data_IF_089438153095
#
_entry.id   IF_089438153095
#
_cell.length_a   1.000
_cell.length_b   1.000
_cell.length_c   1.000
_cell.angle_alpha   90.00
_cell.angle_beta   90.00
_cell.angle_gamma   90.00
#
_symmetry.space_group_name_H-M   'P 1'
#
loop_
_entity.id
_entity.type
_entity.pdbx_description
1 polymer ?
#
# COMPACT_ATOMS: atom_id res chain seq x y z
N UNK A 1 -19.20 -7.19 -29.02
CA UNK A 1 -19.90 -6.66 -27.58
C UNK A 1 -19.11 -6.51 -26.64
N UNK A 2 -18.34 -5.13 -26.07
CA UNK A 2 -18.17 -4.97 -24.37
C UNK A 2 -18.50 -5.26 -23.59
N UNK A 3 -18.48 -6.34 -23.00
CA UNK A 3 -18.20 -7.18 -22.06
C UNK A 3 -17.94 -5.81 -20.70
N UNK A 4 -19.17 -5.28 -19.72
CA UNK A 4 -19.30 -4.52 -18.81
C UNK A 4 -18.62 -5.55 -17.42
N UNK A 5 -17.14 -5.23 -17.01
CA UNK A 5 -17.13 -5.43 -15.88
C UNK A 5 -17.34 -5.00 -14.77
N UNK A 6 -18.23 -5.85 -13.74
CA UNK A 6 -19.02 -5.52 -12.62
C UNK A 6 -17.94 -5.03 -11.71
N UNK A 7 -17.98 -3.63 -11.67
CA UNK A 7 -17.06 -2.72 -10.94
C UNK A 7 -17.96 -2.81 -9.25
N UNK A 8 -18.04 -3.22 -9.09
CA UNK A 8 -19.39 -2.85 -7.60
C UNK A 8 -18.97 -4.44 -6.65
N UNK A 9 -17.92 -5.35 -6.99
CA UNK A 9 -17.53 -6.46 -6.03
C UNK A 9 -16.53 -5.73 -4.46
N UNK A 10 -16.51 -4.37 -4.05
CA UNK A 10 -15.74 -3.96 -3.33
C UNK A 10 -16.44 -3.02 -2.29
N UNK A 11 -18.23 -2.67 -2.48
CA UNK A 11 -18.63 -2.02 -1.70
C UNK A 11 -19.52 -3.19 -0.49
N UNK A 12 -19.09 -2.50 0.55
CA UNK A 12 -19.40 -3.41 1.50
C UNK A 12 -21.07 -3.50 1.49
N UNK A 13 -21.13 -4.48 1.71
CA UNK A 13 -22.89 -5.20 1.68
C UNK A 13 -23.97 -4.66 2.35
N UNK A 14 -24.74 -3.93 2.17
CA UNK A 14 -26.12 -2.76 2.85
C UNK A 14 -26.91 -3.81 3.44
N UNK A 15 -26.68 -4.44 3.95
CA UNK A 15 -27.69 -5.06 4.83
C UNK A 15 -28.97 -4.89 5.45
N UNK A 16 -29.27 -3.86 6.42
CA UNK A 16 -29.83 -3.14 6.79
C UNK A 16 -30.32 -2.04 6.52
N UNK A 17 -30.95 -1.84 5.45
CA UNK A 17 -30.94 -0.72 4.65
C UNK A 17 -29.78 0.45 4.35
N UNK A 18 -29.61 1.72 5.24
CA UNK A 18 -28.31 2.32 4.77
C UNK A 18 -27.32 1.79 5.71
N UNK A 19 -27.13 1.08 6.18
CA UNK A 19 -26.31 0.83 7.51
C UNK A 19 -25.87 -0.21 6.54
N UNK A 20 -24.32 -0.66 6.84
CA UNK A 20 -23.07 -2.45 6.58
C UNK A 20 -23.19 -2.52 7.76
N UNK A 21 -22.92 -3.84 7.61
CA UNK A 21 -22.66 -5.39 8.26
C UNK A 21 -21.98 -4.41 9.69
N UNK A 22 -21.07 -4.12 9.30
CA UNK A 22 -19.99 -3.60 10.22
C UNK A 22 -20.42 -2.36 11.44
N UNK A 23 -20.92 -1.42 10.91
CA UNK A 23 -22.10 -0.37 11.27
C UNK A 23 -23.06 -1.14 12.24
N UNK A 24 -24.01 -1.89 11.88
CA UNK A 24 -25.02 -2.62 12.50
C UNK A 24 -24.16 -3.22 13.73
N UNK A 25 -23.05 -4.31 13.86
CA UNK A 25 -22.62 -4.82 14.66
C UNK A 25 -21.99 -3.59 15.80
N UNK A 26 -21.32 -2.51 15.27
CA UNK A 26 -21.11 -1.64 16.28
C UNK A 26 -22.30 -1.23 17.34
N UNK A 27 -23.42 -0.72 16.37
CA UNK A 27 -24.44 -0.27 17.17
C UNK A 27 -25.02 -1.50 17.92
N UNK A 28 -25.07 -2.83 17.55
CA UNK A 28 -25.50 -3.68 18.39
C UNK A 28 -24.40 -4.44 20.06
N UNK A 29 -23.37 -3.99 19.86
CA UNK A 29 -21.87 -4.14 21.00
C UNK A 29 -22.19 -2.58 21.58
N UNK A 30 -23.02 -1.54 21.14
CA UNK A 30 -23.22 -0.15 21.63
C UNK A 30 -23.96 -0.44 22.55
N UNK A 31 -25.05 -0.94 22.05
CA UNK A 31 -26.79 -1.29 22.56
C UNK A 31 -26.58 -2.77 24.06
N UNK A 32 -25.36 -3.63 23.49
CA UNK A 32 -25.64 -4.24 24.19
C UNK A 32 -24.87 -4.16 25.68
N UNK A 33 -23.50 -2.94 25.61
CA UNK A 33 -23.03 -2.17 26.91
C UNK A 33 -24.31 -1.37 27.08
N UNK A 34 -25.15 -0.40 26.69
CA UNK A 34 -25.90 0.29 27.58
C UNK A 34 -26.90 -0.68 28.08
N UNK A 35 -27.62 -2.00 27.57
CA UNK A 35 -28.12 -3.13 28.19
C UNK A 35 -27.50 -3.15 29.61
N UNK A 36 -26.15 -3.45 29.62
CA UNK A 36 -25.51 -4.08 30.36
C UNK A 36 -25.37 -2.58 31.79
N UNK A 37 -25.45 -1.27 31.34
CA UNK A 37 -25.42 -0.18 32.33
C UNK A 37 -27.14 -0.48 32.91
N UNK A 38 -28.01 -0.64 31.86
CA UNK A 38 -29.42 -0.25 32.39
C UNK A 38 -29.64 -1.43 33.27
N UNK A 39 -28.81 -2.91 33.37
CA UNK A 39 -29.14 -3.48 34.46
C UNK A 39 -28.88 -3.40 36.25
N UNK A 40 -27.03 -2.79 35.67
CA UNK A 40 -26.89 -1.96 37.08
C UNK A 40 -27.89 -1.21 37.16
N UNK A 41 -28.03 -0.43 36.66
CA UNK A 41 -29.65 0.99 36.96
C UNK A 41 -30.56 -0.22 37.90
N UNK A 42 -31.37 -1.19 37.23
CA UNK A 42 -32.05 -2.01 37.59
C UNK A 42 -31.69 -2.82 38.84
N UNK A 43 -30.29 -2.97 39.22
CA UNK A 43 -30.08 -3.92 40.54
C UNK A 43 -29.75 -2.73 41.38
N UNK A 44 -29.73 -1.03 41.27
CA UNK A 44 -29.84 -0.27 42.45
C UNK A 44 -28.31 0.33 42.51
N UNK A 45 -27.08 -0.11 41.66
CA UNK A 45 -25.99 0.31 41.94
C UNK A 45 -25.41 1.80 41.14
N UNK A 46 -26.73 1.81 40.23
CA UNK A 46 -26.57 3.35 39.74
C UNK A 46 -27.51 4.28 39.95
N UNK A 47 -27.84 5.23 39.97
CA UNK A 47 -29.00 6.79 40.00
C UNK A 47 -29.20 6.70 38.80
N UNK A 48 -30.52 7.26 38.30
CA UNK A 48 -31.10 7.23 37.03
C UNK A 48 -30.16 8.56 36.23
N UNK A 49 -29.30 9.37 37.27
CA UNK A 49 -28.74 10.74 36.40
C UNK A 49 -27.42 10.08 35.78
N UNK A 50 -26.76 9.10 36.45
CA UNK A 50 -25.47 8.14 36.13
C UNK A 50 -25.53 7.37 34.98
N UNK A 51 -27.03 6.55 35.34
CA UNK A 51 -26.93 5.49 34.12
C UNK A 51 -27.66 6.58 32.70
N UNK A 52 -28.21 7.53 32.74
CA UNK A 52 -28.32 8.54 31.29
C UNK A 52 -27.03 8.96 31.15
N UNK A 53 -25.78 9.75 31.64
CA UNK A 53 -25.34 10.28 31.85
C UNK A 53 -24.25 9.19 30.95
N UNK A 54 -23.53 7.82 31.59
CA UNK A 54 -23.04 6.81 31.06
C UNK A 54 -23.46 5.83 29.89
N UNK A 55 -24.61 5.68 29.71
CA UNK A 55 -25.71 5.43 28.58
C UNK A 55 -25.41 6.24 27.35
N UNK A 56 -26.14 7.42 27.61
CA UNK A 56 -25.66 9.03 26.49
C UNK A 56 -24.25 8.58 26.12
N UNK A 57 -23.45 8.72 26.70
CA UNK A 57 -21.78 8.86 26.24
C UNK A 57 -21.17 7.53 25.53
N UNK A 58 -22.08 6.15 25.81
CA UNK A 58 -21.56 5.26 25.04
C UNK A 58 -22.49 5.33 23.97
N UNK A 59 -23.50 5.27 23.81
CA UNK A 59 -24.32 5.58 22.52
C UNK A 59 -23.74 6.62 20.99
N UNK A 60 -23.17 7.58 21.92
CA UNK A 60 -22.75 8.78 20.92
C UNK A 60 -21.40 8.37 20.30
N UNK A 61 -20.94 7.21 21.35
CA UNK A 61 -18.96 6.60 21.22
C UNK A 61 -19.72 5.71 19.99
N UNK A 62 -20.73 4.78 20.17
CA UNK A 62 -20.95 3.63 19.24
C UNK A 62 -21.72 4.40 18.39
N UNK A 63 -22.60 5.42 17.90
CA UNK A 63 -22.49 5.64 16.53
C UNK A 63 -21.58 6.23 16.09
N UNK A 64 -20.55 7.25 16.62
CA UNK A 64 -19.51 7.68 15.87
C UNK A 64 -18.27 6.39 15.23
N UNK A 65 -18.92 5.30 15.95
CA UNK A 65 -17.88 4.00 15.48
C UNK A 65 -18.28 3.23 14.25
N UNK A 66 -20.00 3.46 14.50
CA UNK A 66 -20.69 3.33 13.58
C UNK A 66 -20.80 4.18 12.08
N UNK A 67 -20.96 5.56 11.98
CA UNK A 67 -20.64 6.50 10.86
C UNK A 67 -19.69 6.90 10.86
N UNK A 68 -18.49 7.17 11.64
CA UNK A 68 -17.23 7.74 11.76
C UNK A 68 -16.71 6.74 10.62
N UNK A 69 -15.86 7.75 9.48
CA UNK A 69 -15.17 7.38 8.95
C UNK A 69 -13.97 7.50 9.03
N UNK A 70 -12.69 7.43 9.06
CA UNK A 70 -11.47 8.11 8.92
C UNK A 70 -10.88 7.32 7.89
N UNK A 71 -10.50 8.90 7.30
CA UNK A 71 -9.63 8.34 6.03
C UNK A 71 -9.81 7.52 4.58
N UNK A 72 -11.15 7.49 4.33
CA UNK A 72 -12.36 6.33 3.98
C UNK A 72 -12.02 4.86 4.44
N UNK A 73 -11.71 4.81 5.41
CA UNK A 73 -11.54 3.37 6.21
C UNK A 73 -12.29 3.35 7.61
N UNK A 74 -13.19 1.98 8.05
CA UNK A 74 -14.26 1.79 9.28
C UNK A 74 -13.02 2.40 10.26
N UNK A 75 -13.14 3.25 11.35
CA UNK A 75 -12.91 3.50 12.41
C UNK A 75 -12.44 2.58 13.08
N UNK A 76 -13.01 0.96 13.10
CA UNK A 76 -12.63 -0.32 13.84
C UNK A 76 -10.89 -0.30 13.69
N UNK A 77 -10.67 -0.19 12.00
CA UNK A 77 -9.16 -0.75 11.57
C UNK A 77 -8.22 0.51 12.43
N UNK A 78 -8.57 2.01 12.41
CA UNK A 78 -7.63 2.64 12.87
C UNK A 78 -7.49 2.52 14.57
N UNK A 79 -8.81 2.27 14.81
CA UNK A 79 -8.94 2.15 16.53
C UNK A 79 -7.66 0.48 17.11
N UNK A 80 -7.49 -0.37 16.29
CA UNK A 80 -6.99 -1.73 16.13
C UNK A 80 -5.96 -1.15 16.28
N UNK A 81 -5.15 -0.61 14.89
CA UNK A 81 -3.76 -0.08 14.89
C UNK A 81 -3.59 0.65 15.89
N UNK A 82 -4.35 2.04 16.59
CA UNK A 82 -3.71 2.13 17.33
C UNK A 82 -3.96 1.50 18.65
N UNK A 83 -4.49 0.87 19.28
CA UNK A 83 -4.40 -0.42 20.06
C UNK A 83 -3.11 -1.32 20.35
N UNK A 84 -3.27 -1.14 18.90
CA UNK A 84 -1.52 -1.87 18.28
C UNK A 84 -0.26 -0.86 18.80
N UNK A 85 -0.54 -0.07 18.29
CA UNK A 85 0.35 1.10 18.52
C UNK A 85 0.94 1.39 19.73
N UNK A 86 0.20 1.64 20.78
CA UNK A 86 -0.11 1.49 22.04
C UNK A 86 0.85 0.64 22.66
N UNK A 87 0.44 -0.79 22.59
CA UNK A 87 0.74 -2.10 23.08
C UNK A 87 2.27 -2.41 22.42
N UNK A 88 2.53 -1.83 21.25
CA UNK A 88 3.42 -2.07 20.35
C UNK A 88 5.15 -1.77 21.45
N UNK A 89 6.03 -2.47 21.50
CA UNK A 89 7.71 -2.38 22.15
C UNK A 89 8.00 -0.98 21.58
N UNK A 90 8.28 0.03 22.26
CA UNK A 90 8.76 0.97 21.50
C UNK A 90 10.44 0.92 21.04
N UNK A 91 10.87 -0.25 21.99
CA UNK A 91 12.50 -0.25 21.55
C UNK A 91 12.86 -1.35 20.52
N UNK A 92 13.07 -1.02 19.39
CA UNK A 92 13.19 -1.76 18.26
C UNK A 92 15.15 -1.99 18.44
N UNK A 93 15.55 -2.87 19.59
CA UNK A 93 16.38 -3.39 19.25
C UNK A 93 16.94 -4.15 18.03
N UNK A 94 18.06 -3.51 17.10
CA UNK A 94 18.78 -4.10 16.08
C UNK A 94 19.63 -5.22 16.84
N UNK A 95 19.02 -7.06 16.76
CA UNK A 95 19.72 -7.59 16.26
C UNK A 95 19.85 -8.20 15.17
N UNK A 96 20.95 -9.07 14.53
CA UNK A 96 21.28 -9.36 13.78
C UNK A 96 20.44 -11.23 13.06
N UNK A 97 19.59 -11.69 14.36
CA UNK A 97 19.15 -12.60 14.63
C UNK A 97 17.38 -12.18 14.28
N UNK A 98 16.69 -12.59 13.64
CA UNK A 98 15.43 -13.08 13.65
C UNK A 98 14.12 -12.47 14.32
N UNK A 99 14.38 -10.68 14.71
CA UNK A 99 13.28 -9.77 15.12
C UNK A 99 11.60 -9.51 14.12
N UNK A 100 12.04 -10.96 13.12
CA UNK A 100 11.07 -10.25 12.71
C UNK A 100 9.98 -11.88 12.82
N UNK A 101 9.48 -12.54 13.95
CA UNK A 101 8.49 -13.57 14.10
C UNK A 101 7.45 -13.48 14.67
N UNK A 102 7.46 -12.27 15.43
CA UNK A 102 5.88 -11.64 15.85
C UNK A 102 5.04 -10.47 15.55
N UNK A 103 4.95 -10.38 13.66
CA UNK A 103 4.39 -9.61 13.10
C UNK A 103 3.61 -10.34 12.20
N UNK A 104 2.87 -11.35 12.37
CA UNK A 104 2.02 -12.12 11.60
C UNK A 104 0.69 -10.86 11.12
N UNK A 105 1.25 -9.79 10.21
CA UNK A 105 0.47 -9.44 9.43
C UNK A 105 0.14 -10.40 8.20
N UNK A 106 -0.41 -11.10 8.10
CA UNK A 106 -1.73 -11.95 7.25
C UNK A 106 -1.53 -10.70 6.11
N UNK A 107 -0.52 -10.50 5.70
CA UNK A 107 -0.68 -9.85 4.07
C UNK A 107 -1.00 -11.25 2.81
N UNK A 108 -2.95 -11.03 3.01
CA UNK A 108 -2.95 -11.66 1.31
C UNK A 108 -2.61 -10.70 0.34
N UNK A 109 -1.54 -11.33 -0.02
CA UNK A 109 -1.04 -10.72 -1.36
C UNK A 109 -0.61 -11.81 -2.61
N UNK A 110 -1.53 -12.09 -3.06
CA UNK A 110 -1.09 -13.62 -3.99
C UNK A 110 0.09 -13.08 -5.38
N UNK A 111 1.40 -12.98 -4.83
CA UNK A 111 2.27 -12.68 -5.92
C UNK A 111 3.53 -13.78 -5.49
N UNK A 112 3.71 -14.73 -6.50
CA UNK A 112 4.63 -15.41 -6.72
C UNK A 112 5.92 -14.25 -6.96
N UNK A 113 7.01 -14.31 -5.45
CA UNK A 113 8.11 -13.41 -5.37
C UNK A 113 9.07 -14.66 -5.99
N UNK A 114 9.79 -14.59 -7.46
CA UNK A 114 10.90 -15.02 -8.22
C UNK A 114 11.84 -14.78 -7.40
N UNK A 115 12.27 -15.99 -6.44
CA UNK A 115 13.83 -16.12 -5.81
C UNK A 115 14.63 -15.07 -6.06
N UNK A 116 14.98 -14.14 -5.02
CA UNK A 116 16.28 -13.08 -5.79
C UNK A 116 17.48 -14.07 -6.27
N UNK A 117 17.67 -13.59 -7.25
CA UNK A 117 18.81 -14.18 -7.98
C UNK A 117 20.18 -13.43 -6.94
N UNK A 118 20.65 -14.55 -6.62
CA UNK A 118 22.18 -13.77 -5.34
C UNK A 118 22.91 -13.59 -6.51
N UNK A 119 22.64 -12.39 -6.66
CA UNK A 119 23.93 -11.56 -7.78
C UNK A 119 25.10 -11.52 -7.22
N UNK A 120 25.88 -13.06 -7.68
CA UNK A 120 27.06 -13.00 -6.79
C UNK A 120 28.38 -11.90 -7.03
N UNK A 121 28.26 -11.52 -5.69
CA UNK A 121 29.29 -9.92 -5.76
C UNK A 121 30.50 -10.54 -5.98
N UNK A 122 30.98 -9.93 -7.11
CA UNK A 122 32.45 -10.83 -7.49
C UNK A 122 33.50 -9.59 -6.46
N UNK A 123 34.54 -10.17 -6.25
CA UNK A 123 35.35 -9.81 -5.02
C UNK A 123 36.23 -8.52 -5.49
N UNK A 124 36.35 -8.72 -6.91
CA UNK A 124 37.21 -7.53 -7.82
C UNK A 124 35.79 -5.99 -7.18
N UNK A 125 35.13 -6.21 -7.58
CA UNK A 125 34.25 -4.69 -7.64
C UNK A 125 34.21 -4.42 -5.79
N UNK A 126 33.97 -5.41 -5.26
CA UNK A 126 34.55 -4.71 -3.50
C UNK A 126 35.78 -4.28 -3.98
N UNK A 127 36.90 -4.46 -3.97
CA UNK A 127 38.09 -4.09 -3.97
C UNK A 127 38.11 -2.53 -4.57
N UNK A 128 37.67 -2.73 -6.10
CA UNK A 128 37.40 -1.77 -6.36
C UNK A 128 37.11 -0.01 -5.72
N UNK A 129 35.54 -0.50 -5.18
CA UNK A 129 35.18 0.27 -4.03
C UNK A 129 35.79 0.60 -3.41
N UNK A 130 36.55 -0.14 -1.97
CA UNK A 130 37.24 0.19 -1.23
C UNK A 130 38.50 0.75 -1.66
N UNK A 131 39.14 0.95 -2.77
CA UNK A 131 39.95 1.62 -3.21
C UNK A 131 39.74 2.55 -3.61
N UNK A 132 38.74 2.89 -4.01
CA UNK A 132 37.69 4.26 -4.32
C UNK A 132 37.45 4.90 -3.29
N UNK A 133 37.47 4.01 -2.03
CA UNK A 133 37.06 4.88 -0.50
C UNK A 133 38.27 5.15 -0.21
N UNK A 134 39.13 4.28 0.02
CA UNK A 134 40.37 4.50 0.83
C UNK A 134 41.05 5.54 0.15
N UNK A 135 41.26 5.71 -1.13
CA UNK A 135 41.97 6.99 -1.84
C UNK A 135 41.13 8.10 -2.18
N UNK A 136 39.78 8.22 -1.14
CA UNK A 136 39.36 9.48 -0.95
C UNK A 136 38.65 10.17 -2.04
N UNK A 137 38.65 9.06 -3.60
CA UNK A 137 37.95 10.02 -4.56
C UNK A 137 38.93 10.43 -5.66
N UNK A 138 40.54 10.08 -5.19
CA UNK A 138 41.61 10.62 -5.70
C UNK A 138 42.48 9.30 -6.47
N UNK A 139 42.20 8.99 -7.88
CA UNK A 139 42.76 8.36 -8.71
C UNK A 139 43.29 9.08 -9.74
N UNK A 140 44.27 9.25 -9.24
CA UNK A 140 45.37 9.73 -10.52
C UNK A 140 45.22 9.30 -12.13
N UNK A 141 44.39 9.00 -12.83
CA UNK A 141 44.77 8.42 -14.33
C UNK A 141 45.68 8.07 -14.95
N UNK A 142 46.50 7.20 -14.32
CA UNK A 142 47.83 6.96 -15.12
C UNK A 142 48.48 5.65 -15.26
N UNK A 143 48.17 5.16 -16.20
CA UNK A 143 48.96 4.31 -17.69
C UNK A 143 48.31 2.98 -16.86
N UNK A 144 47.02 2.39 -17.61
CA UNK A 144 46.95 1.20 -18.01
C UNK A 144 46.18 1.24 -19.43
N UNK A 145 46.90 1.86 -20.67
CA UNK A 145 47.10 1.82 -21.75
C UNK A 145 47.99 0.29 -21.77
N UNK A 146 46.55 -0.79 -21.76
CA UNK A 146 46.98 -2.18 -22.65
C UNK A 146 45.76 -2.48 -23.30
N UNK A 147 45.70 -1.70 -25.02
CA UNK A 147 44.38 -2.44 -25.89
C UNK A 147 44.16 -3.68 -25.96
N UNK A 148 42.95 -3.44 -25.13
CA UNK A 148 42.10 -4.58 -25.53
C UNK A 148 41.17 -3.75 -27.10
N UNK A 149 41.91 -3.67 -28.10
CA UNK A 149 40.70 -3.61 -29.25
C UNK A 149 39.40 -4.45 -29.22
N UNK A 150 38.18 -3.39 -28.69
CA UNK A 150 36.65 -3.86 -29.01
C UNK A 150 36.75 -3.02 -30.43
N UNK A 151 37.01 -4.00 -31.33
CA UNK A 151 36.58 -3.44 -32.96
C UNK A 151 34.94 -3.48 -33.13
N UNK A 152 35.32 -2.14 -32.85
CA UNK A 152 33.81 -1.69 -33.12
C UNK A 152 33.74 -1.29 -34.68
N UNK A 153 33.68 -2.17 -35.51
CA UNK A 153 33.39 -2.06 -36.97
C UNK A 153 32.46 -1.55 -36.70
N UNK A 154 32.26 -0.19 -37.32
CA UNK A 154 31.25 1.08 -37.70
C UNK A 154 31.19 0.58 -39.00
N UNK A 155 30.17 -0.78 -39.35
CA UNK A 155 29.28 -0.64 -40.78
C UNK A 155 28.86 0.93 -40.95
N UNK A 156 29.15 1.33 -41.98
CA UNK A 156 28.00 2.55 -42.89
C UNK A 156 27.54 1.43 -43.80
N UNK A 157 26.59 0.72 -42.92
CA UNK A 157 25.43 0.13 -43.79
C UNK A 157 23.67 1.30 -44.22
N UNK A 158 24.30 1.95 -45.13
CA UNK A 158 23.48 3.07 -45.85
C UNK A 158 22.72 2.07 -46.32
N UNK A 159 20.93 2.29 -46.19
CA UNK A 159 20.06 2.00 -47.05
C UNK A 159 19.27 2.24 -48.08
N UNK A 160 19.59 1.82 -49.15
CA UNK A 160 19.27 2.41 -50.66
C UNK A 160 18.51 2.80 -50.13
N UNK A 161 17.22 4.21 -50.78
CA UNK A 161 16.04 4.60 -50.56
C UNK A 161 15.56 3.98 -51.92
N UNK A 162 14.75 2.99 -51.64
CA UNK A 162 13.82 3.15 -52.89
C UNK A 162 12.33 3.16 -53.60
N UNK A 163 12.09 4.28 -54.20
CA UNK A 163 11.35 4.79 -54.32
C UNK A 163 9.67 3.98 -54.58
N UNK A 164 9.02 4.40 -53.45
CA UNK A 164 7.77 3.73 -53.77
C UNK A 164 6.21 4.57 -53.41
N UNK A 165 6.20 5.52 -54.51
CA UNK A 165 4.68 6.19 -54.83
C UNK A 165 3.45 5.47 -53.73
N UNK A 166 2.31 6.36 -53.59
CA UNK A 166 1.27 5.87 -53.27
C UNK A 166 0.71 7.04 -52.43
N UNK A 167 0.39 8.00 -52.94
CA UNK A 167 -1.32 8.99 -52.77
C UNK A 167 -1.23 9.25 -51.40
N UNK A 168 -0.75 10.88 -51.39
CA UNK A 168 -1.70 11.60 -50.82
C UNK A 168 -2.62 12.13 -51.67
N UNK A 169 -4.07 11.72 -51.69
CA UNK A 169 -5.10 12.38 -52.03
C UNK A 169 -5.22 13.48 -51.23
N UNK A 170 -5.18 14.69 -51.71
CA UNK A 170 -6.14 16.09 -51.57
C UNK A 170 -7.45 15.48 -51.20
N UNK A 171 -7.72 16.23 -50.32
CA UNK A 171 -8.75 16.58 -49.42
C UNK A 171 -8.87 17.93 -48.88
N UNK A 172 -9.08 18.93 -49.84
CA UNK A 172 -9.33 20.59 -49.46
C UNK A 172 -9.59 20.77 -51.13
N UNK A 173 -10.64 20.90 -51.55
CA UNK A 173 -11.47 21.36 -52.56
C UNK A 173 -12.94 21.14 -53.21
N UNK A 174 -13.86 20.98 -52.74
CA UNK A 174 -15.17 21.98 -53.05
C UNK A 174 -15.97 21.90 -52.13
N UNK A 175 -16.37 23.32 -51.38
CA UNK A 175 -17.19 24.45 -52.27
C UNK A 175 -17.84 24.63 -53.07
N UNK A 176 -19.25 24.59 -53.65
CA UNK A 176 -20.34 25.30 -54.24
C UNK A 176 -20.21 24.54 -55.54
N UNK A 177 -21.55 24.14 -55.56
CA UNK A 177 -22.50 24.32 -56.53
C UNK A 177 -24.05 23.45 -56.53
#
# INVERSE_FOLDING_TARGET
MTTKIPQNIDKEDKLVGPLTLRQFLYLLGGGALTFLAYQYYVIGYLFFTEFVAIGLVIMVFAALLAFGQINGRPFITFLVSWASFVVAPKRRLWGKDNAMEKATVKLAHPTQVSQPATKTINKSRLEQLATILDTGGKMETAELSTTHEINLTVQPSAPKIKDQDLGVEDVLSDTES
#
